data_IF_974418602425
#
_entry.id   IF_974418602425
#
_cell.length_a   1.000
_cell.length_b   1.000
_cell.length_c   1.000
_cell.angle_alpha   90.00
_cell.angle_beta   90.00
_cell.angle_gamma   90.00
#
_symmetry.space_group_name_H-M   'P 1'
#
loop_
_entity.id
_entity.type
_entity.pdbx_description
1 polymer ?
#
# COMPACT_ATOMS: atom_id res chain seq x y z
N UNK A 1 13.27 -12.85 48.72
CA UNK A 1 12.92 -13.90 48.16
C UNK A 1 12.03 -13.84 46.97
N UNK A 2 11.06 -13.41 47.90
CA UNK A 2 9.29 -12.86 46.95
C UNK A 2 9.26 -11.61 46.34
N UNK A 3 9.82 -10.69 46.67
CA UNK A 3 10.25 -9.26 45.98
C UNK A 3 11.03 -9.57 44.94
N UNK A 4 12.37 -10.37 44.47
CA UNK A 4 12.93 -10.55 43.22
C UNK A 4 11.58 -11.07 42.20
N UNK A 5 11.07 -11.72 42.53
CA UNK A 5 9.81 -12.72 41.52
C UNK A 5 8.92 -12.33 41.25
N UNK A 6 8.76 -11.42 42.11
CA UNK A 6 7.21 -9.99 41.61
C UNK A 6 7.56 -9.28 40.42
N UNK A 7 9.24 -8.63 40.74
CA UNK A 7 9.66 -7.54 39.72
C UNK A 7 10.24 -8.47 38.34
N UNK A 8 10.36 -9.45 38.14
CA UNK A 8 10.85 -10.18 37.11
C UNK A 8 9.37 -10.64 36.29
N UNK A 9 8.31 -11.03 37.26
CA UNK A 9 7.20 -11.33 36.57
C UNK A 9 6.23 -10.09 35.78
N UNK A 10 6.73 -8.82 36.43
CA UNK A 10 6.32 -7.39 35.70
C UNK A 10 7.14 -7.30 34.47
N UNK A 11 8.17 -7.28 34.52
CA UNK A 11 8.60 -7.15 33.27
C UNK A 11 8.58 -7.70 32.17
N UNK A 12 8.16 -9.37 32.00
CA UNK A 12 8.39 -9.97 31.30
C UNK A 12 6.69 -9.82 30.80
N UNK A 13 5.84 -9.82 31.29
CA UNK A 13 4.51 -8.84 31.07
C UNK A 13 4.40 -7.82 30.40
N UNK A 14 5.32 -7.18 30.26
CA UNK A 14 5.54 -5.85 29.34
C UNK A 14 5.91 -6.26 27.80
N UNK A 15 6.62 -7.38 27.41
CA UNK A 15 6.95 -7.86 26.50
C UNK A 15 6.07 -7.97 25.43
N UNK A 16 4.87 -8.41 25.81
CA UNK A 16 3.61 -8.95 24.76
C UNK A 16 2.95 -8.04 24.08
N UNK A 17 2.45 -6.76 24.07
CA UNK A 17 2.10 -6.11 23.44
C UNK A 17 2.57 -5.60 21.99
N UNK A 18 2.73 -6.75 20.94
CA UNK A 18 2.66 -7.01 19.85
C UNK A 18 1.48 -6.10 19.51
N UNK A 19 1.01 -4.64 19.22
CA UNK A 19 0.34 -4.37 18.60
C UNK A 19 -0.27 -4.82 17.16
N UNK A 20 -1.08 -5.41 17.06
CA UNK A 20 -1.63 -6.24 15.89
C UNK A 20 -1.92 -4.96 14.51
N UNK A 21 -1.72 -4.27 13.73
CA UNK A 21 -1.36 -3.26 13.11
C UNK A 21 -3.09 -4.05 12.27
N UNK A 22 -4.01 -2.77 12.55
CA UNK A 22 -5.03 -3.29 11.26
C UNK A 22 -4.58 -3.23 9.98
N UNK A 23 -5.35 -4.43 9.21
CA UNK A 23 -5.14 -4.13 7.51
C UNK A 23 -6.16 -2.78 7.17
N UNK A 24 -5.63 -2.94 5.71
CA UNK A 24 -6.69 -2.05 4.76
C UNK A 24 -7.71 -2.85 4.56
N UNK A 25 -9.29 -2.30 4.34
CA UNK A 25 -10.10 -3.38 3.80
C UNK A 25 -9.86 -4.17 2.80
N UNK A 26 -10.92 -5.34 2.78
CA UNK A 26 -10.44 -6.26 1.27
C UNK A 26 -11.36 -5.99 0.59
N UNK A 27 -12.46 -5.24 0.97
CA UNK A 27 -13.76 -4.93 -0.43
C UNK A 27 -13.06 -5.68 -1.99
N UNK A 28 -12.21 -4.63 -2.21
CA UNK A 28 -12.07 -4.80 -3.67
C UNK A 28 -10.70 -5.71 -4.08
N UNK A 29 -10.09 -6.86 -3.10
CA UNK A 29 -9.14 -7.84 -3.32
C UNK A 29 -9.29 -8.46 -4.62
N UNK A 30 -10.49 -8.57 -4.57
CA UNK A 30 -10.52 -9.82 -5.86
C UNK A 30 -10.37 -8.81 -7.48
N UNK A 31 -9.83 -7.98 -7.54
CA UNK A 31 -9.59 -6.91 -8.59
C UNK A 31 -8.30 -7.72 -9.69
N UNK A 32 -8.84 -8.00 -10.85
CA UNK A 32 -7.88 -8.42 -11.76
C UNK A 32 -6.91 -7.51 -12.15
N UNK A 33 -5.81 -7.25 -11.37
CA UNK A 33 -4.61 -6.57 -11.87
C UNK A 33 -4.00 -6.46 -12.96
N UNK A 34 -4.14 -8.28 -13.52
CA UNK A 34 -3.00 -8.55 -14.75
C UNK A 34 -4.00 -8.38 -16.02
N UNK A 35 -5.34 -8.24 -15.67
CA UNK A 35 -6.23 -7.82 -16.71
C UNK A 35 -6.19 -6.71 -17.04
N UNK A 36 -6.29 -5.52 -16.04
CA UNK A 36 -5.85 -3.62 -15.98
C UNK A 36 -4.79 -3.52 -16.96
N UNK A 37 -3.47 -4.47 -16.25
CA UNK A 37 -2.51 -3.96 -17.16
C UNK A 37 -2.11 -4.35 -18.09
N UNK A 38 -2.77 -5.48 -18.65
CA UNK A 38 -2.75 -5.88 -20.20
C UNK A 38 -3.61 -5.02 -21.13
N UNK A 39 -4.40 -4.24 -20.71
CA UNK A 39 -5.44 -3.75 -21.81
C UNK A 39 -5.06 -2.29 -21.52
N UNK A 40 -4.11 -1.65 -22.11
CA UNK A 40 -3.54 -0.50 -22.47
C UNK A 40 -5.16 0.78 -22.09
N UNK A 41 -5.53 0.27 -22.43
CA UNK A 41 -7.20 1.64 -22.47
C UNK A 41 -7.24 1.44 -20.86
N UNK A 42 -7.25 0.85 -20.05
CA UNK A 42 -7.46 0.52 -18.27
C UNK A 42 -6.37 0.81 -17.66
N UNK A 43 -5.07 0.30 -18.07
CA UNK A 43 -3.90 0.67 -17.72
C UNK A 43 -3.92 2.49 -17.78
N UNK A 44 -3.90 2.84 -18.66
CA UNK A 44 -3.89 4.32 -18.71
C UNK A 44 -4.59 5.36 -18.20
N UNK A 45 -5.94 4.78 -18.17
CA UNK A 45 -6.82 5.42 -17.05
C UNK A 45 -6.95 5.12 -15.35
N UNK A 46 -6.04 3.87 -14.63
CA UNK A 46 -5.52 3.69 -13.98
C UNK A 46 -4.62 4.92 -13.54
N UNK A 47 -3.51 4.40 -14.28
CA UNK A 47 -2.26 5.47 -14.44
C UNK A 47 -2.89 7.10 -14.23
N UNK A 48 -3.56 7.56 -14.85
CA UNK A 48 -3.73 9.28 -14.83
C UNK A 48 -4.83 9.36 -13.81
N UNK A 49 -5.34 8.62 -13.08
CA UNK A 49 -6.24 8.55 -11.75
C UNK A 49 -5.06 8.46 -10.80
N UNK A 50 -4.26 7.47 -10.58
CA UNK A 50 -3.26 7.80 -9.37
C UNK A 50 -2.44 9.18 -9.63
N UNK A 51 -1.58 9.36 -11.11
CA UNK A 51 -0.96 10.10 -10.80
C UNK A 51 -1.98 11.82 -10.90
N UNK A 52 -3.12 11.91 -10.95
CA UNK A 52 -3.54 13.13 -10.63
C UNK A 52 -3.65 13.67 -12.20
N UNK A 53 -3.78 13.19 -13.13
CA UNK A 53 -3.98 13.80 -14.67
C UNK A 53 -5.38 13.37 -15.00
N UNK A 54 -6.15 12.95 -14.19
CA UNK A 54 -7.11 12.45 -14.64
C UNK A 54 -8.35 12.06 -13.71
N UNK A 55 -9.75 11.71 -13.74
CA UNK A 55 -10.43 10.86 -12.76
C UNK A 55 -10.36 9.84 -12.66
N UNK A 56 -10.12 9.54 -11.68
CA UNK A 56 -10.76 7.75 -11.12
C UNK A 56 -11.56 7.42 -11.43
N UNK A 57 -12.42 6.45 -12.57
CA UNK A 57 -13.64 5.99 -12.78
C UNK A 57 -14.32 5.06 -12.14
N UNK A 58 -13.55 4.02 -11.52
CA UNK A 58 -13.92 2.45 -11.06
C UNK A 58 -13.95 2.87 -9.15
N UNK A 59 -14.81 2.63 -8.69
CA UNK A 59 -14.75 2.48 -7.25
C UNK A 59 -13.39 2.07 -6.66
N UNK A 60 -12.73 0.90 -7.51
CA UNK A 60 -11.80 0.24 -6.81
C UNK A 60 -10.32 1.36 -7.23
N UNK A 61 -10.60 1.93 -7.75
CA UNK A 61 -9.38 2.95 -8.63
C UNK A 61 -9.29 4.11 -7.02
N UNK A 62 -10.26 4.94 -7.17
CA UNK A 62 -10.70 5.44 -5.97
C UNK A 62 -9.95 4.81 -4.43
N UNK A 63 -10.69 3.71 -4.29
CA UNK A 63 -10.57 2.71 -2.91
C UNK A 63 -8.87 2.51 -2.87
N UNK A 64 -8.08 2.04 -4.11
CA UNK A 64 -6.72 1.91 -3.47
C UNK A 64 -6.06 3.13 -3.46
N UNK A 65 -6.61 4.39 -4.38
CA UNK A 65 -5.79 5.58 -4.35
C UNK A 65 -5.93 6.27 -3.10
N UNK A 66 -6.39 6.19 -2.10
CA UNK A 66 -6.19 6.59 -1.15
C UNK A 66 -5.41 5.96 0.10
N UNK A 67 -4.93 4.89 0.18
CA UNK A 67 -3.79 4.35 0.62
C UNK A 67 -2.78 3.81 0.02
N UNK A 68 -2.63 3.82 -1.53
CA UNK A 68 -1.23 3.50 -2.39
C UNK A 68 -0.32 4.35 -1.67
N UNK A 69 -0.16 5.74 -1.28
CA UNK A 69 0.63 5.85 -1.17
C UNK A 69 1.58 5.46 -0.26
N UNK A 70 0.70 5.26 1.12
CA UNK A 70 1.31 4.86 2.16
C UNK A 70 1.71 3.10 2.15
N UNK A 71 1.02 2.55 1.30
CA UNK A 71 1.13 1.24 1.04
C UNK A 71 2.50 0.96 -0.01
N UNK A 72 2.96 1.55 -0.77
CA UNK A 72 4.07 1.91 -1.43
C UNK A 72 5.72 2.44 -0.45
N UNK A 73 5.01 3.21 0.42
CA UNK A 73 6.46 3.55 1.12
C UNK A 73 6.55 2.68 2.47
N UNK A 74 5.84 2.25 3.13
CA UNK A 74 5.54 1.45 3.98
C UNK A 74 5.92 -0.51 3.47
N UNK A 75 6.45 -0.47 2.34
CA UNK A 75 6.11 -1.62 1.39
C UNK A 75 4.89 -2.77 1.98
N UNK A 76 3.60 -2.22 1.92
CA UNK A 76 2.36 -2.83 2.05
C UNK A 76 2.39 -3.33 3.65
N UNK A 77 2.97 -2.37 4.27
CA UNK A 77 3.15 -3.03 5.97
C UNK A 77 1.58 -3.26 6.34
N UNK A 78 0.60 -2.65 5.70
CA UNK A 78 -0.99 -2.37 6.46
C UNK A 78 -1.49 -3.13 5.05
N UNK A 79 -1.33 -4.12 4.10
CA UNK A 79 -1.88 -4.97 3.14
C UNK A 79 -2.16 -6.32 3.48
N UNK A 80 -3.71 -6.74 2.80
CA UNK A 80 -3.72 -8.07 3.07
C UNK A 80 -2.75 -8.59 2.14
N UNK A 81 -2.84 -9.85 2.14
CA UNK A 81 -2.04 -10.98 1.41
C UNK A 81 -2.48 -10.89 -0.33
N UNK A 82 -3.63 -10.54 -0.26
CA UNK A 82 -4.05 -10.29 -1.97
C UNK A 82 -3.55 -8.86 -2.68
N UNK A 83 -3.71 -8.17 -1.54
CA UNK A 83 -3.32 -6.58 -2.13
C UNK A 83 -1.14 -6.42 -1.89
N UNK A 84 -0.82 -7.47 -0.96
CA UNK A 84 1.10 -7.67 -1.60
C UNK A 84 1.05 -8.39 -2.62
N UNK A 85 0.18 -9.29 -2.77
CA UNK A 85 0.71 -10.04 -4.24
C UNK A 85 0.15 -9.18 -5.96
N UNK A 86 -1.16 -8.40 -5.50
CA UNK A 86 -1.43 -7.25 -6.38
C UNK A 86 -0.22 -6.39 -6.42
N UNK A 87 0.16 -5.58 -5.26
CA UNK A 87 1.31 -4.69 -5.50
C UNK A 87 2.51 -4.99 -6.22
N UNK A 88 2.92 -6.39 -6.19
CA UNK A 88 4.28 -6.92 -6.61
C UNK A 88 3.62 -7.37 -7.99
N UNK A 89 2.62 -7.74 -8.43
CA UNK A 89 2.49 -7.75 -9.87
C UNK A 89 2.58 -6.45 -10.36
N UNK A 90 2.01 -5.31 -9.87
CA UNK A 90 1.99 -4.19 -10.40
C UNK A 90 3.40 -4.00 -10.68
N UNK A 91 4.66 -3.50 -9.45
CA UNK A 91 5.92 -3.59 -9.00
C UNK A 91 6.25 -3.82 -10.57
N UNK A 92 6.54 -5.43 -10.67
CA UNK A 92 7.11 -6.13 -11.77
C UNK A 92 6.94 -5.78 -12.72
N UNK A 93 5.35 -5.68 -13.07
CA UNK A 93 5.00 -5.04 -14.85
C UNK A 93 5.93 -3.47 -14.78
N UNK A 94 5.56 -2.95 -14.36
CA UNK A 94 5.89 -1.22 -14.28
C UNK A 94 7.09 -1.37 -14.38
N UNK A 95 8.05 -1.65 -13.62
CA UNK A 95 10.02 -2.52 -13.36
C UNK A 95 10.08 -2.93 -14.79
N UNK A 96 8.90 -3.43 -15.90
CA UNK A 96 9.86 -4.20 -16.39
C UNK A 96 9.38 -3.84 -18.14
N UNK A 97 8.04 -2.56 -18.21
CA UNK A 97 7.64 -2.22 -19.24
C UNK A 97 7.10 -0.63 -19.11
N UNK A 98 7.37 -0.51 -17.91
CA UNK A 98 7.00 1.26 -18.22
C UNK A 98 7.74 1.62 -17.16
N UNK A 99 8.98 1.74 -16.92
CA UNK A 99 9.72 2.25 -15.43
C UNK A 99 9.74 3.96 -15.39
N UNK A 100 10.01 4.77 -16.22
CA UNK A 100 9.68 6.02 -16.31
C UNK A 100 8.53 6.29 -15.39
N UNK A 101 7.18 5.47 -15.76
CA UNK A 101 5.92 6.09 -15.48
C UNK A 101 5.86 5.22 -13.97
N UNK A 102 6.30 4.57 -13.28
CA UNK A 102 6.81 4.11 -11.96
C UNK A 102 7.34 4.73 -11.65
N UNK A 103 8.37 5.58 -11.50
CA UNK A 103 9.57 6.43 -11.41
C UNK A 103 8.32 7.93 -10.85
N UNK A 104 7.76 8.27 -11.77
CA UNK A 104 7.08 9.58 -11.92
C UNK A 104 5.78 9.59 -11.22
N UNK A 105 5.26 8.31 -11.27
CA UNK A 105 4.09 7.80 -10.11
C UNK A 105 4.66 8.00 -8.46
N UNK A 106 5.52 6.85 -8.00
CA UNK A 106 6.63 7.37 -7.13
C UNK A 106 6.79 8.83 -6.72
N UNK A 107 7.70 9.80 -7.74
CA UNK A 107 8.16 10.49 -7.14
C UNK A 107 7.34 11.67 -6.44
N UNK A 108 5.78 11.78 -7.66
CA UNK A 108 4.64 12.11 -7.05
C UNK A 108 3.99 12.01 -5.71
N UNK A 109 4.07 10.73 -5.20
CA UNK A 109 3.38 10.56 -4.21
C UNK A 109 4.68 10.72 -2.77
N UNK A 110 5.99 10.82 -2.88
CA UNK A 110 7.10 11.66 -2.11
C UNK A 110 6.65 12.62 -2.37
N UNK A 111 6.62 13.71 -2.78
CA UNK A 111 5.84 14.70 -2.89
C UNK A 111 4.59 15.45 -2.41
N UNK A 112 4.04 14.47 -2.36
CA UNK A 112 2.19 14.79 -1.85
C UNK A 112 2.52 14.35 -0.50
N UNK A 113 3.17 13.46 0.16
CA UNK A 113 3.58 13.16 1.72
C UNK A 113 4.52 14.25 2.05
N UNK A 114 5.29 14.84 1.47
CA UNK A 114 5.96 16.05 1.89
C UNK A 114 5.35 17.36 2.17
N UNK A 115 4.21 17.61 1.10
CA UNK A 115 3.30 18.79 1.23
C UNK A 115 1.94 18.44 2.57
N UNK A 116 1.64 17.02 2.31
CA UNK A 116 1.16 16.96 3.81
C UNK A 116 1.22 17.02 5.23
N UNK A 117 2.91 17.24 5.55
CA UNK A 117 3.46 17.39 6.65
C UNK A 117 3.68 18.85 7.23
N UNK A 118 3.50 19.62 6.39
CA UNK A 118 3.60 21.22 6.56
C UNK A 118 2.29 21.96 6.56
#
# INVERSE_FOLDING_TARGET
>A
MLRITFLVGFAVAVLGMIAAEELYPDKYDDVNATEILQNDRLRNQYYKCFIGSGPCITADAVFFKGFFPEAVLTKCRKCTEKQKKTLDILVDWYAKNQPEQWNALVAKFLEDVQKNKN
#
